data_IF_723302778875
#
_entry.id   IF_723302778875
#
_cell.length_a   1.000
_cell.length_b   1.000
_cell.length_c   1.000
_cell.angle_alpha   90.00
_cell.angle_beta   90.00
_cell.angle_gamma   90.00
#
_symmetry.space_group_name_H-M   'P 1'
#
loop_
_entity.id
_entity.type
_entity.pdbx_description
1 polymer ?
#
# COMPACT_ATOMS: atom_id res chain seq x y z
N UNK A 1 -18.18 -0.12 5.60
CA UNK A 1 -18.48 0.83 4.24
C UNK A 1 -17.93 -0.38 3.15
N UNK A 2 -18.45 -0.09 2.68
CA UNK A 2 -18.21 -1.48 1.27
C UNK A 2 -17.51 -0.08 -0.40
N UNK A 3 -17.08 -0.97 -0.92
CA UNK A 3 -16.37 -0.39 -1.88
C UNK A 3 -17.79 0.31 -3.09
N UNK A 4 -17.73 1.41 -3.42
CA UNK A 4 -18.68 1.84 -4.75
C UNK A 4 -18.71 1.79 -5.77
N UNK A 5 -17.40 1.29 -6.45
CA UNK A 5 -16.85 1.71 -7.42
C UNK A 5 -17.03 -0.08 -8.64
N UNK A 6 -16.91 -0.68 -7.89
CA UNK A 6 -17.72 -2.71 -8.48
C UNK A 6 -18.61 -2.52 -9.84
N UNK A 7 -17.55 -3.10 -11.19
CA UNK A 7 -17.88 -2.10 -11.97
C UNK A 7 -17.95 -4.08 -12.60
N UNK A 8 -17.39 -4.92 -12.58
CA UNK A 8 -17.70 -6.59 -13.12
C UNK A 8 -18.58 -7.57 -13.15
N UNK A 9 -18.98 -6.94 -11.82
CA UNK A 9 -20.48 -8.10 -11.63
C UNK A 9 -19.67 -9.29 -10.34
N UNK A 10 -18.34 -9.75 -11.11
CA UNK A 10 -17.53 -10.82 -10.52
C UNK A 10 -16.79 -10.60 -9.12
N UNK A 11 -15.91 -11.54 -8.84
CA UNK A 11 -15.03 -11.34 -7.37
C UNK A 11 -13.82 -10.81 -8.36
N UNK A 12 -13.17 -9.48 -8.08
CA UNK A 12 -11.89 -9.23 -8.44
C UNK A 12 -10.82 -9.86 -7.20
N UNK A 13 -9.46 -10.24 -7.33
CA UNK A 13 -8.08 -10.22 -6.49
C UNK A 13 -7.60 -8.65 -6.94
N UNK A 14 -8.10 -8.07 -5.55
CA UNK A 14 -7.03 -6.72 -5.79
C UNK A 14 -6.21 -6.86 -5.09
N UNK A 15 -5.02 -7.67 -4.29
CA UNK A 15 -4.30 -7.86 -3.58
C UNK A 15 -4.06 -9.14 -3.73
N UNK A 16 -2.62 -10.24 -4.77
CA UNK A 16 -2.49 -11.19 -4.79
C UNK A 16 -1.37 -12.04 -4.18
N UNK A 17 -0.80 -12.83 -3.37
CA UNK A 17 0.24 -12.95 -2.70
C UNK A 17 1.03 -12.13 -2.11
N UNK A 18 0.66 -10.92 -1.48
CA UNK A 18 0.94 -9.64 -0.86
C UNK A 18 1.39 -8.67 -1.53
N UNK A 19 0.83 -8.85 -3.56
CA UNK A 19 1.34 -7.91 -4.16
C UNK A 19 -0.13 -7.32 -4.32
N UNK A 20 -0.03 -5.34 -4.50
CA UNK A 20 -1.58 -5.21 -5.35
C UNK A 20 -1.37 -5.62 -6.84
N UNK A 21 -2.53 -5.74 -7.42
CA UNK A 21 -3.24 -6.02 -8.92
C UNK A 21 -3.37 -4.81 -9.05
N UNK A 22 -2.28 -4.09 -9.97
CA UNK A 22 -2.81 -2.67 -10.19
C UNK A 22 -4.06 -2.33 -11.12
N UNK A 23 -3.49 -3.16 -12.22
CA UNK A 23 -4.66 -3.87 -13.29
C UNK A 23 -5.89 -3.73 -12.97
N UNK A 24 -5.96 -4.97 -11.80
CA UNK A 24 -7.41 -5.07 -11.31
C UNK A 24 -8.02 -3.62 -10.72
N UNK A 25 -7.13 -2.93 -10.17
CA UNK A 25 -7.65 -1.59 -9.55
C UNK A 25 -8.06 -0.96 -10.55
N UNK A 26 -7.29 -0.99 -11.11
CA UNK A 26 -7.95 0.04 -13.04
C UNK A 26 -9.35 -0.29 -13.34
N UNK A 27 -9.35 -1.65 -13.30
CA UNK A 27 -10.63 -2.80 -14.44
C UNK A 27 -12.10 -2.17 -13.56
N UNK A 28 -11.60 -2.23 -11.79
CA UNK A 28 -12.77 -1.90 -11.11
C UNK A 28 -13.08 -0.42 -10.34
N UNK A 29 -11.97 0.64 -10.88
CA UNK A 29 -12.25 1.77 -10.47
C UNK A 29 -11.80 2.27 -9.08
N UNK A 30 -10.91 1.49 -8.41
CA UNK A 30 -11.02 1.77 -7.39
C UNK A 30 -9.71 2.19 -6.74
N UNK A 31 -9.48 3.19 -6.22
CA UNK A 31 -8.15 3.52 -6.06
C UNK A 31 -7.17 3.03 -5.03
N UNK A 32 -6.32 3.41 -4.71
CA UNK A 32 -5.58 3.02 -3.98
C UNK A 32 -5.47 3.35 -2.43
N UNK A 33 -6.16 4.34 -2.59
CA UNK A 33 -6.50 5.16 -1.13
C UNK A 33 -7.94 4.35 -0.80
N UNK A 34 -8.55 3.70 -1.73
CA UNK A 34 -9.99 3.50 -0.72
C UNK A 34 -9.55 2.10 -0.63
N UNK A 35 -8.38 1.38 -1.38
CA UNK A 35 -8.25 0.16 -1.06
C UNK A 35 -7.65 -0.07 0.33
N UNK A 36 -6.49 1.25 0.98
CA UNK A 36 -5.77 1.01 1.71
C UNK A 36 -6.53 0.95 2.44
N UNK A 37 -7.81 2.30 2.40
CA UNK A 37 -9.07 2.66 4.01
C UNK A 37 -9.37 1.34 4.39
N UNK A 38 -9.66 0.69 3.16
CA UNK A 38 -10.71 -0.36 3.18
C UNK A 38 -9.71 -1.92 3.89
N UNK A 39 -8.85 -1.86 3.97
CA UNK A 39 -7.88 -2.80 4.81
C UNK A 39 -7.51 -2.35 6.21
N UNK A 40 -7.75 -0.99 6.42
CA UNK A 40 -6.78 -0.10 8.16
C UNK A 40 -8.88 -0.73 8.91
N UNK A 41 -9.70 -0.49 8.05
CA UNK A 41 -11.29 -0.95 8.31
C UNK A 41 -11.01 -2.03 9.33
N UNK A 42 -10.44 -3.03 8.13
CA UNK A 42 -10.23 -4.52 8.86
C UNK A 42 -8.76 -4.97 9.77
N UNK A 43 -8.44 -3.76 10.27
CA UNK A 43 -7.36 -4.12 10.75
C UNK A 43 -5.67 -4.32 10.52
N UNK A 44 -5.68 -3.98 8.49
CA UNK A 44 -4.77 -4.41 8.32
C UNK A 44 -3.96 -2.78 7.68
N UNK A 45 -2.76 -2.62 8.46
CA UNK A 45 -2.09 -1.45 8.13
C UNK A 45 -0.96 -1.42 7.74
N UNK A 46 -0.36 -2.73 6.91
CA UNK A 46 0.80 -2.66 6.47
C UNK A 46 0.24 -3.73 5.00
N UNK A 47 0.76 -3.58 4.15
CA UNK A 47 0.59 -4.27 3.20
C UNK A 47 1.13 -5.77 3.03
N UNK A 48 2.06 -5.88 3.51
CA UNK A 48 3.04 -7.23 3.89
C UNK A 48 2.47 -8.26 4.75
N UNK A 49 1.20 -7.40 5.47
CA UNK A 49 0.05 -8.34 6.43
C UNK A 49 -0.61 -9.27 5.59
N UNK A 50 -0.85 -8.73 4.38
CA UNK A 50 -1.94 -8.86 3.57
C UNK A 50 -1.84 -10.16 2.47
N UNK A 51 -2.24 -11.28 2.67
CA UNK A 51 -1.62 -12.18 1.29
C UNK A 51 -2.93 -12.14 0.07
N UNK A 52 -3.95 -12.17 0.32
CA UNK A 52 -5.12 -11.71 -0.40
C UNK A 52 -5.97 -10.92 -0.58
N UNK A 53 -6.72 -10.18 -0.99
CA UNK A 53 -7.33 -9.08 -0.80
C UNK A 53 -8.63 -9.06 -2.17
N UNK A 54 -9.74 -9.75 -2.10
CA UNK A 54 -10.55 -10.02 -2.82
C UNK A 54 -12.04 -8.89 -2.62
N UNK A 55 -12.61 -7.98 -4.00
CA UNK A 55 -13.55 -7.38 -3.76
C UNK A 55 -14.62 -8.26 -4.37
N UNK A 56 -15.47 -8.46 -3.37
CA UNK A 56 -16.80 -9.78 -3.33
C UNK A 56 -17.77 -8.72 -4.48
N UNK A 57 -18.77 -9.67 -4.79
CA UNK A 57 -19.81 -9.10 -5.59
C UNK A 57 -20.91 -7.87 -4.51
N UNK A 58 -21.08 -8.49 -3.61
CA UNK A 58 -22.06 -7.22 -2.75
C UNK A 58 -20.62 -6.32 -2.39
N UNK A 59 -19.73 -5.80 -2.85
CA UNK A 59 -18.76 -4.57 -2.67
C UNK A 59 -17.90 -4.76 -1.10
N UNK A 60 -18.07 -5.74 -0.36
CA UNK A 60 -17.59 -6.20 0.86
C UNK A 60 -15.77 -6.78 0.00
N UNK A 61 -14.73 -6.60 1.20
CA UNK A 61 -13.10 -6.56 0.63
C UNK A 61 -13.39 -7.74 1.59
N UNK A 62 -12.64 -8.90 1.24
CA UNK A 62 -12.18 -10.59 1.94
C UNK A 62 -10.90 -10.26 1.49
N UNK A 63 -10.38 -10.00 3.06
CA UNK A 63 -8.95 -10.25 3.37
C UNK A 63 -8.46 -11.87 3.56
N UNK A 64 -7.36 -12.05 3.38
CA UNK A 64 -7.05 -13.33 3.99
C UNK A 64 -5.24 -12.59 4.93
N UNK A 65 -5.01 -13.03 5.53
CA UNK A 65 -3.40 -12.50 6.35
C UNK A 65 -2.69 -13.24 5.78
N UNK A 66 -1.05 -12.68 5.79
CA UNK A 66 -0.23 -13.04 5.36
C UNK A 66 0.36 -14.14 6.90
N UNK A 67 1.13 -14.83 6.69
CA UNK A 67 1.46 -15.54 7.82
C UNK A 67 2.06 -14.97 8.84
N UNK A 68 2.82 -13.60 8.29
CA UNK A 68 3.57 -12.55 9.62
C UNK A 68 2.15 -12.13 10.19
N UNK A 69 0.91 -12.07 9.74
CA UNK A 69 0.04 -11.36 10.71
C UNK A 69 -0.16 -11.44 12.03
N UNK A 70 0.00 -10.64 12.81
CA UNK A 70 -0.02 -10.88 14.51
C UNK A 70 -1.40 -9.99 14.49
N UNK A 71 -2.31 -10.18 14.90
CA UNK A 71 -3.61 -9.34 15.60
C UNK A 71 -3.74 -9.06 16.76
N UNK A 72 -3.04 -9.66 17.69
CA UNK A 72 -2.60 -9.54 19.07
C UNK A 72 -1.76 -9.56 19.34
N UNK A 73 -0.98 -8.87 20.45
CA UNK A 73 -2.22 -7.90 21.11
C UNK A 73 -1.62 -6.23 20.50
N UNK A 74 -2.14 -5.49 21.12
CA UNK A 74 -1.52 -4.34 20.14
C UNK A 74 -0.22 -3.79 20.30
N UNK A 75 0.39 -4.27 19.04
CA UNK A 75 1.55 -3.66 18.69
C UNK A 75 1.79 -2.18 19.14
N UNK A 76 3.31 -1.82 19.49
CA UNK A 76 3.52 0.02 20.14
C UNK A 76 4.07 0.38 18.53
N UNK A 77 3.26 0.77 18.02
CA UNK A 77 3.84 1.74 16.72
C UNK A 77 4.31 2.79 17.18
N UNK A 78 5.53 3.31 16.49
CA UNK A 78 6.19 4.55 16.94
C UNK A 78 5.16 5.74 16.12
N UNK A 79 4.65 5.04 14.97
CA UNK A 79 4.09 6.15 14.12
C UNK A 79 2.86 5.43 13.40
N UNK A 80 1.82 5.56 12.62
CA UNK A 80 1.06 5.41 12.09
C UNK A 80 1.88 4.92 10.49
N UNK A 81 1.64 4.07 9.53
CA UNK A 81 2.01 4.26 8.23
C UNK A 81 1.68 5.29 7.62
N UNK A 82 3.03 5.70 7.24
CA UNK A 82 2.90 7.25 6.26
C UNK A 82 3.25 6.86 4.89
N UNK A 83 1.96 6.48 4.11
CA UNK A 83 1.55 7.00 2.56
C UNK A 83 2.97 7.84 2.00
N UNK A 84 4.35 7.83 1.17
CA UNK A 84 4.90 9.00 0.71
C UNK A 84 4.86 9.16 -0.81
N UNK A 85 4.44 8.26 -1.37
CA UNK A 85 3.34 7.63 -2.80
C UNK A 85 2.74 6.88 -2.88
N UNK A 86 1.70 7.66 -4.37
CA UNK A 86 0.47 6.92 -4.06
C UNK A 86 0.22 6.91 -5.50
N UNK A 87 0.20 6.19 -6.51
CA UNK A 87 -0.13 5.96 -7.55
C UNK A 87 0.23 7.11 -8.51
N UNK A 88 1.79 7.45 -8.56
CA UNK A 88 2.89 8.12 -9.39
C UNK A 88 2.46 9.44 -8.73
N UNK A 89 1.94 9.70 -7.56
CA UNK A 89 1.83 10.76 -6.37
C UNK A 89 2.34 11.23 -5.27
N UNK A 90 3.31 11.98 -5.33
CA UNK A 90 4.27 12.59 -4.22
C UNK A 90 3.22 12.97 -3.11
N UNK A 91 3.06 12.55 -2.04
CA UNK A 91 2.12 13.18 -0.69
C UNK A 91 3.14 13.91 -0.14
N UNK A 92 2.84 14.99 -0.70
CA UNK A 92 3.83 16.28 -0.15
C UNK A 92 3.66 16.56 1.49
N UNK A 93 2.58 16.76 1.65
CA UNK A 93 1.77 17.03 3.33
C UNK A 93 2.64 15.43 4.14
N UNK A 94 2.46 14.60 3.82
CA UNK A 94 3.09 12.87 4.54
C UNK A 94 4.70 13.00 4.57
N UNK A 95 5.42 13.94 4.03
CA UNK A 95 6.68 13.95 3.84
C UNK A 95 7.02 14.80 5.01
N UNK A 96 6.38 15.80 5.27
CA UNK A 96 6.37 17.09 6.11
C UNK A 96 6.15 16.33 7.55
N UNK A 97 5.04 15.21 7.42
CA UNK A 97 4.89 14.99 8.63
C UNK A 97 5.83 13.82 8.94
N UNK A 98 6.35 12.77 8.13
CA UNK A 98 7.95 12.41 8.29
C UNK A 98 8.96 12.55 8.71
N UNK A 99 8.96 14.37 8.54
CA UNK A 99 10.04 15.17 8.50
C UNK A 99 10.87 15.02 7.38
N UNK A 100 10.76 14.80 5.92
CA UNK A 100 11.39 14.06 4.98
C UNK A 100 11.33 15.31 4.04
N UNK A 101 12.19 15.16 3.06
CA UNK A 101 11.79 15.81 2.13
C UNK A 101 12.24 15.29 0.54
N UNK A 102 12.19 15.75 -0.32
CA UNK A 102 12.14 15.36 -2.01
C UNK A 102 13.06 14.86 -1.91
N UNK A 103 14.27 15.01 -1.60
CA UNK A 103 15.83 14.95 -2.02
C UNK A 103 15.63 13.29 -1.43
N UNK A 104 15.38 13.12 -0.05
CA UNK A 104 15.74 12.02 0.48
C UNK A 104 14.86 10.78 -0.06
N UNK A 105 13.25 11.38 -0.54
CA UNK A 105 13.02 10.27 -1.27
C UNK A 105 13.36 9.85 -2.44
N UNK A 106 13.83 10.77 -3.29
CA UNK A 106 14.27 10.62 -5.06
C UNK A 106 15.71 9.73 -4.80
N UNK A 107 16.79 9.97 -3.67
CA UNK A 107 17.64 9.19 -2.51
C UNK A 107 17.16 7.31 -3.03
N UNK A 108 16.04 7.41 -2.15
CA UNK A 108 15.63 6.32 -1.89
C UNK A 108 15.31 5.29 -3.27
N UNK A 109 14.44 5.83 -3.76
CA UNK A 109 13.90 5.37 -5.48
C UNK A 109 15.15 5.26 -6.29
N UNK A 110 16.13 6.02 -5.99
CA UNK A 110 17.73 5.79 -7.13
C UNK A 110 17.99 4.84 -6.49
N UNK A 111 18.38 4.44 -5.23
CA UNK A 111 18.69 3.28 -4.96
C UNK A 111 18.27 2.03 -4.63
N UNK A 112 16.93 2.01 -5.06
CA UNK A 112 16.08 0.67 -5.56
C UNK A 112 16.43 0.82 -7.24
N UNK A 113 17.13 1.59 -7.96
CA UNK A 113 17.19 1.72 -9.45
C UNK A 113 15.42 2.31 -10.20
N UNK A 114 14.73 2.68 -9.53
CA UNK A 114 13.55 3.53 -9.66
C UNK A 114 13.71 4.67 -10.57
N UNK A 115 13.62 5.28 -11.55
CA UNK A 115 14.01 6.55 -12.43
C UNK A 115 12.88 7.31 -12.05
N UNK A 116 11.86 6.72 -12.04
CA UNK A 116 10.85 8.13 -11.67
C UNK A 116 9.68 7.81 -10.87
N UNK A 117 8.94 8.59 -9.70
CA UNK A 117 8.26 8.51 -8.96
C UNK A 117 6.99 8.24 -8.90
N UNK A 118 6.69 8.15 -10.70
CA UNK A 118 5.80 8.25 -11.38
C UNK A 118 5.41 6.30 -11.93
N UNK A 119 6.45 6.18 -12.07
CA UNK A 119 6.04 4.23 -11.63
C UNK A 119 5.72 3.54 -10.34
N UNK A 120 5.90 4.12 -9.39
CA UNK A 120 5.77 3.67 -8.15
C UNK A 120 4.28 3.71 -7.74
N UNK A 121 3.42 2.57 -7.24
CA UNK A 121 1.87 2.35 -7.05
C UNK A 121 2.53 3.42 -5.86
N UNK A 122 3.28 1.95 -5.09
CA UNK A 122 2.96 2.41 -3.30
C UNK A 122 4.26 2.57 -2.92
N UNK A 123 4.57 3.76 -2.18
CA UNK A 123 5.55 3.80 -1.19
C UNK A 123 5.18 4.16 0.26
N UNK A 124 5.60 3.25 0.93
CA UNK A 124 5.52 3.96 2.22
C UNK A 124 6.49 3.53 3.54
N UNK A 125 6.24 4.23 4.31
CA UNK A 125 7.17 4.61 5.57
C UNK A 125 6.35 4.05 6.46
N UNK A 126 7.07 2.37 7.08
CA UNK A 126 5.83 1.94 7.97
C UNK A 126 6.24 2.08 9.61
N UNK A 127 5.30 1.71 10.40
CA UNK A 127 5.41 1.78 11.86
C UNK A 127 6.75 1.37 12.49
N UNK A 128 7.68 1.43 12.05
CA UNK A 128 8.94 0.93 12.12
C UNK A 128 10.29 1.26 11.49
N UNK A 129 9.85 2.42 11.02
CA UNK A 129 10.86 3.36 9.96
C UNK A 129 10.88 2.65 8.53
N UNK A 130 10.23 1.05 8.02
CA UNK A 130 10.89 0.51 6.99
C UNK A 130 10.21 0.97 5.94
N UNK A 131 10.77 1.06 4.96
CA UNK A 131 10.25 2.12 3.40
C UNK A 131 9.74 0.11 2.79
N UNK A 132 8.82 0.76 2.30
CA UNK A 132 8.04 -0.61 1.54
C UNK A 132 7.51 0.01 0.28
N UNK A 133 7.65 -0.40 -0.73
CA UNK A 133 7.55 0.18 -2.49
C UNK A 133 6.88 -0.94 -3.12
N UNK A 134 6.11 -0.43 -3.47
CA UNK A 134 5.35 -1.79 -4.55
C UNK A 134 5.68 -0.73 -6.11
N UNK A 135 6.54 -1.14 -7.18
CA UNK A 135 5.97 -0.03 -8.29
C UNK A 135 4.73 -0.59 -9.15
N UNK A 136 4.32 0.05 -10.56
CA UNK A 136 3.24 -0.31 -11.06
C UNK A 136 3.20 -1.76 -11.63
N UNK A 137 4.89 -2.24 -12.18
CA UNK A 137 5.21 -3.70 -12.55
C UNK A 137 4.63 -4.89 -11.87
N UNK A 138 4.73 -4.80 -10.46
CA UNK A 138 4.55 -5.60 -9.11
C UNK A 138 5.47 -5.92 -8.90
N UNK A 139 6.68 -5.36 -9.02
CA UNK A 139 7.82 -5.50 -8.17
C UNK A 139 8.07 -4.68 -6.91
N UNK A 140 8.60 -5.50 -5.77
CA UNK A 140 8.36 -5.03 -4.46
C UNK A 140 9.90 -5.49 -3.78
N UNK A 141 9.75 -3.78 -3.18
CA UNK A 141 11.17 -3.25 -2.19
C UNK A 141 10.78 -3.56 -1.03
N UNK A 142 11.56 -3.46 -0.31
CA UNK A 142 11.85 -3.44 1.34
C UNK A 142 12.92 -3.26 2.20
N UNK A 143 13.25 -1.91 2.66
CA UNK A 143 13.88 -1.47 3.07
C UNK A 143 14.35 -1.04 4.51
N UNK A 144 14.91 -0.75 5.40
CA UNK A 144 15.06 0.14 6.69
C UNK A 144 15.68 1.34 6.00
N UNK A 145 14.93 2.25 6.55
CA UNK A 145 14.43 3.71 6.80
C UNK A 145 16.60 3.91 6.59
N UNK A 146 17.09 4.40 5.44
CA UNK A 146 18.38 5.40 5.26
C UNK A 146 18.13 6.97 6.09
N UNK A 147 19.51 7.21 6.62
CA UNK A 147 19.57 8.13 7.88
C UNK A 147 20.25 9.23 6.76
#
# INVERSE_FOLDING_TARGET
RKLSSFLSGKPSVLIDKGKIVYKELKKERISIDELLEQLRIQGYFNLKDVQYAILETDGNLSVVPASSYNSTPPRAFNHLPIPLILDGRIINKNLDIAQKDTNWLMGILKSNHIETFKDVLICVLDENDKIFIQNKKGDVYEHFQYQ
#
